data_IF_351272698954
#
_entry.id   IF_351272698954
#
_cell.length_a   1.000
_cell.length_b   1.000
_cell.length_c   1.000
_cell.angle_alpha   90.00
_cell.angle_beta   90.00
_cell.angle_gamma   90.00
#
_symmetry.space_group_name_H-M   'P 1'
#
loop_
_entity.id
_entity.type
_entity.pdbx_description
1 polymer ?
#
# COMPACT_ATOMS: atom_id res chain seq x y z
N UNK A 1 -6.53 -15.01 -14.59
CA UNK A 1 -5.23 -14.07 -14.40
C UNK A 1 -4.75 -13.63 -13.52
N UNK A 2 -6.53 -12.50 -12.81
CA UNK A 2 -6.18 -11.95 -11.43
C UNK A 2 -5.60 -13.25 -10.48
N UNK A 3 -6.68 -14.28 -10.54
CA UNK A 3 -6.59 -15.27 -9.30
C UNK A 3 -5.29 -15.72 -9.31
N UNK A 4 -4.59 -15.81 -10.60
CA UNK A 4 -2.75 -16.28 -10.75
C UNK A 4 -2.11 -15.46 -9.60
N UNK A 5 -2.32 -14.22 -10.20
CA UNK A 5 -1.47 -13.67 -9.54
C UNK A 5 -1.18 -13.08 -7.93
N UNK A 6 -3.29 -12.92 -7.42
CA UNK A 6 -3.29 -12.74 -5.71
C UNK A 6 -3.10 -14.00 -5.10
N UNK A 7 -2.70 -15.46 -5.63
CA UNK A 7 -2.04 -16.89 -5.09
C UNK A 7 -0.85 -16.68 -4.85
N UNK A 8 -0.57 -16.20 -5.80
CA UNK A 8 1.45 -16.24 -6.05
C UNK A 8 1.44 -15.24 -4.98
N UNK A 9 1.16 -14.10 -4.50
CA UNK A 9 1.31 -13.19 -3.28
C UNK A 9 1.14 -13.68 -2.11
N UNK A 10 -0.31 -14.66 -2.03
CA UNK A 10 -0.45 -14.81 -0.58
C UNK A 10 0.54 -15.99 -0.49
N UNK A 11 1.35 -16.71 -1.07
CA UNK A 11 2.46 -17.44 -0.89
C UNK A 11 3.56 -16.75 -0.50
N UNK A 12 4.20 -15.09 -0.94
CA UNK A 12 4.76 -14.40 -0.39
C UNK A 12 4.29 -13.33 0.99
N UNK A 13 3.68 -13.71 1.13
CA UNK A 13 3.05 -12.74 2.28
C UNK A 13 1.57 -12.17 2.86
N UNK A 14 1.10 -11.63 3.32
CA UNK A 14 -0.48 -11.21 3.49
C UNK A 14 -0.78 -10.19 2.98
N UNK A 15 -1.54 -10.36 1.98
CA UNK A 15 -2.47 -9.36 1.18
C UNK A 15 -3.16 -8.44 2.02
N UNK A 16 -2.84 -7.04 2.09
CA UNK A 16 -3.44 -6.23 3.09
C UNK A 16 -4.22 -4.92 2.11
N UNK A 17 -5.70 -4.82 1.73
CA UNK A 17 -6.03 -4.02 1.39
C UNK A 17 -6.13 -2.65 2.04
N UNK A 18 -6.72 -1.62 1.94
CA UNK A 18 -6.90 -0.25 2.48
C UNK A 18 -8.04 0.24 2.66
N UNK A 19 -8.54 1.46 3.35
CA UNK A 19 -9.53 2.24 3.32
C UNK A 19 -9.45 4.04 3.81
N UNK A 20 -10.69 4.54 3.11
CA UNK A 20 -10.67 6.00 3.31
C UNK A 20 -11.11 6.40 4.63
N UNK A 21 -10.56 7.06 5.90
CA UNK A 21 -11.84 7.72 6.39
C UNK A 21 -12.78 8.56 5.95
N UNK A 22 -13.73 9.13 6.47
CA UNK A 22 -14.50 9.91 6.14
C UNK A 22 -14.23 10.90 5.97
N UNK A 23 -14.10 11.88 5.00
CA UNK A 23 -13.92 13.28 4.94
C UNK A 23 -14.58 14.34 5.38
N UNK A 24 -15.63 13.87 6.02
CA UNK A 24 -16.62 14.63 6.47
C UNK A 24 -16.61 15.09 7.71
N UNK A 25 -15.53 14.13 8.27
CA UNK A 25 -14.96 14.29 10.34
C UNK A 25 -13.95 14.67 10.40
N UNK A 26 -13.71 15.62 10.66
CA UNK A 26 -12.40 16.22 10.86
C UNK A 26 -11.49 15.46 11.64
N UNK A 27 -12.11 14.99 12.67
CA UNK A 27 -11.00 14.75 13.78
C UNK A 27 -10.73 13.40 13.55
N UNK A 28 -10.92 12.41 12.13
CA UNK A 28 -10.05 11.90 11.45
C UNK A 28 -8.85 12.23 10.43
N UNK A 29 -8.34 13.48 10.59
CA UNK A 29 -7.63 13.89 9.91
C UNK A 29 -6.64 15.21 10.47
N UNK A 30 -7.03 16.18 11.49
CA UNK A 30 -6.76 17.10 12.66
C UNK A 30 -5.70 16.09 13.09
N UNK A 31 -4.47 16.92 12.94
CA UNK A 31 -3.08 16.39 14.00
C UNK A 31 -3.10 14.69 13.64
N UNK A 32 -3.42 14.56 12.60
CA UNK A 32 -3.03 12.94 12.42
C UNK A 32 -1.44 12.57 12.69
N UNK A 33 -0.90 11.60 13.12
CA UNK A 33 0.12 11.40 13.03
C UNK A 33 0.50 10.52 12.61
N UNK A 34 -0.28 9.71 12.03
CA UNK A 34 -0.72 7.70 11.26
C UNK A 34 -0.18 8.00 9.67
N UNK A 35 0.76 7.48 9.23
CA UNK A 35 1.02 7.48 7.43
C UNK A 35 -0.15 6.88 6.87
N UNK A 36 -0.95 7.42 5.60
CA UNK A 36 -1.74 7.31 5.25
C UNK A 36 -1.48 7.74 3.73
N UNK A 37 -1.16 6.50 2.74
CA UNK A 37 -1.05 6.63 1.27
C UNK A 37 -1.73 5.98 0.65
N UNK A 38 -2.23 7.27 -0.46
CA UNK A 38 -2.57 6.96 -1.92
C UNK A 38 -1.49 6.73 -2.99
N UNK A 39 -2.19 6.38 -4.19
CA UNK A 39 -1.27 6.18 -5.01
C UNK A 39 -0.95 7.48 -6.09
N UNK A 40 -1.94 8.58 -5.73
CA UNK A 40 -1.44 9.97 -6.01
C UNK A 40 -0.14 10.16 -5.33
N UNK A 41 0.44 9.83 -4.02
CA UNK A 41 1.07 9.53 -3.30
C UNK A 41 2.65 9.06 -4.30
N UNK A 42 1.97 7.98 -4.66
CA UNK A 42 3.59 7.24 -5.31
C UNK A 42 3.55 7.59 -6.84
N UNK A 43 2.38 8.46 -7.54
CA UNK A 43 2.99 8.99 -8.73
C UNK A 43 4.12 10.07 -8.61
N UNK A 44 4.44 10.73 -8.04
CA UNK A 44 5.19 11.18 -7.88
C UNK A 44 6.36 11.01 -7.09
N UNK A 45 6.05 9.89 -6.59
CA UNK A 45 7.30 9.36 -5.76
C UNK A 45 8.54 8.45 -6.64
N UNK A 46 10.10 9.39 -6.56
CA UNK A 46 11.21 8.74 -7.09
C UNK A 46 11.55 7.57 -6.34
N UNK A 47 11.41 7.73 -5.20
CA UNK A 47 12.46 6.61 -4.42
C UNK A 47 11.70 5.18 -4.25
N UNK A 48 12.66 4.81 -3.45
CA UNK A 48 11.88 3.22 -3.21
C UNK A 48 11.22 2.76 -2.12
N UNK A 49 11.32 4.10 -0.80
CA UNK A 49 11.07 3.73 0.45
C UNK A 49 10.14 4.68 0.82
N UNK A 50 9.09 5.22 1.33
CA UNK A 50 8.22 5.85 1.43
C UNK A 50 7.87 5.77 2.83
N UNK A 51 7.82 6.77 3.69
CA UNK A 51 7.61 6.59 4.79
C UNK A 51 6.02 7.90 5.14
N UNK A 52 5.88 8.74 4.59
CA UNK A 52 4.24 9.24 4.34
C UNK A 52 3.87 9.65 3.22
N UNK A 53 2.37 10.11 2.87
CA UNK A 53 2.26 10.71 2.30
C UNK A 53 1.62 12.08 2.07
N UNK A 54 0.93 12.51 1.31
CA UNK A 54 0.18 13.92 1.45
C UNK A 54 -0.86 14.01 3.04
N UNK A 55 -1.17 13.42 3.22
CA UNK A 55 -2.32 13.33 4.14
C UNK A 55 -1.72 12.31 5.23
N UNK A 56 -2.03 12.45 6.51
CA UNK A 56 -1.81 11.74 7.38
C UNK A 56 -3.52 11.33 8.62
N UNK A 57 -3.54 10.45 9.31
CA UNK A 57 -4.75 9.93 9.53
C UNK A 57 -4.43 10.45 11.05
N UNK A 58 -5.56 10.14 12.00
CA UNK A 58 -5.61 10.59 13.53
C UNK A 58 -6.06 8.94 13.84
N UNK A 59 -5.86 8.54 15.24
CA UNK A 59 -6.22 7.16 16.02
C UNK A 59 -7.59 6.98 15.80
N UNK A 60 -8.44 8.28 15.74
CA UNK A 60 -9.60 7.88 15.30
C UNK A 60 -10.04 7.58 13.92
N UNK A 61 -9.72 8.08 12.89
CA UNK A 61 -9.39 7.78 11.46
C UNK A 61 -9.08 6.60 11.19
N UNK A 62 -7.86 5.89 12.17
CA UNK A 62 -7.88 4.26 12.24
C UNK A 62 -8.96 3.27 11.90
N UNK A 63 -9.24 3.55 13.15
CA UNK A 63 -10.46 2.91 14.03
C UNK A 63 -11.58 3.17 13.33
N UNK A 64 -12.12 4.13 12.22
CA UNK A 64 -13.23 4.55 11.93
C UNK A 64 -13.11 3.37 10.53
N UNK A 65 -12.39 2.95 9.84
CA UNK A 65 -12.53 2.30 8.62
C UNK A 65 -12.00 1.19 8.92
N UNK A 66 -11.68 0.32 7.64
CA UNK A 66 -10.96 -0.87 7.84
C UNK A 66 -9.69 -0.92 7.25
N UNK A 67 -8.90 0.65 6.87
CA UNK A 67 -7.52 0.34 6.98
C UNK A 67 -6.79 -0.23 7.81
N UNK A 68 -5.62 -0.87 6.92
CA UNK A 68 -5.01 -1.51 8.57
C UNK A 68 -3.72 -0.90 8.77
N UNK A 69 -2.90 -0.86 9.76
CA UNK A 69 -1.39 -0.91 9.92
C UNK A 69 -0.47 -1.74 8.96
N UNK A 70 0.15 -1.29 8.49
CA UNK A 70 1.46 -2.27 8.30
C UNK A 70 2.68 -2.13 8.79
N UNK A 71 3.47 -3.08 9.06
CA UNK A 71 4.88 -2.91 9.31
C UNK A 71 5.71 -2.30 8.87
N UNK A 72 6.83 -1.89 9.22
CA UNK A 72 8.06 -1.49 8.42
C UNK A 72 8.45 -2.82 7.30
N UNK A 73 8.71 -2.28 5.83
CA UNK A 73 9.33 -3.15 4.74
C UNK A 73 8.01 -4.17 4.33
N UNK A 74 6.54 -3.45 4.26
CA UNK A 74 5.60 -3.93 3.87
C UNK A 74 5.90 -3.28 2.24
N UNK A 75 5.54 -4.30 1.21
CA UNK A 75 5.69 -3.43 -0.15
C UNK A 75 4.28 -3.27 -0.48
N UNK A 76 3.91 -2.07 -1.00
CA UNK A 76 2.86 -0.88 -1.52
C UNK A 76 2.36 -1.61 -2.88
N UNK A 77 1.58 -1.97 -3.55
CA UNK A 77 1.26 -1.89 -4.83
C UNK A 77 -0.30 -1.70 -5.01
N UNK A 78 -0.13 -0.43 -6.08
CA UNK A 78 -1.03 0.29 -6.22
C UNK A 78 -2.16 -0.84 -7.37
N UNK A 79 -3.55 -0.81 -6.52
CA UNK A 79 -4.47 -2.11 -7.78
C UNK A 79 -5.43 -0.37 -8.46
N UNK A 80 -5.61 0.06 -8.44
CA UNK A 80 -6.07 0.90 -8.68
C UNK A 80 -5.42 2.18 -9.90
N UNK A 81 -6.62 2.99 -10.74
CA UNK A 81 -5.37 3.69 -11.69
C UNK A 81 -5.12 4.91 -10.98
N UNK A 82 -3.55 5.21 -11.26
CA UNK A 82 -2.48 4.42 -11.89
C UNK A 82 -2.54 2.78 -11.49
N UNK A 83 -2.34 2.08 -11.92
CA UNK A 83 -2.26 0.70 -11.67
C UNK A 83 -0.60 0.89 -11.46
N UNK A 84 0.22 -0.30 -10.58
CA UNK A 84 1.10 -1.02 -10.68
C UNK A 84 2.26 -0.50 -9.70
N UNK A 85 2.08 1.19 -9.47
CA UNK A 85 3.17 1.71 -8.58
C UNK A 85 3.67 0.93 -7.11
N UNK A 86 4.82 0.87 -6.96
CA UNK A 86 5.36 0.27 -6.15
C UNK A 86 6.37 0.77 -5.01
N UNK A 87 5.92 0.62 -4.18
CA UNK A 87 6.97 1.18 -2.77
C UNK A 87 7.62 0.21 -1.43
N UNK A 88 8.20 0.67 -0.80
CA UNK A 88 8.78 -0.34 0.48
C UNK A 88 7.95 0.65 1.60
N UNK A 89 7.10 0.25 2.23
CA UNK A 89 6.95 0.93 3.43
C UNK A 89 8.39 1.28 4.22
N UNK A 90 8.56 2.74 4.42
CA UNK A 90 10.04 2.73 5.35
C UNK A 90 9.44 3.35 6.52
N UNK A 91 8.23 2.97 7.28
CA UNK A 91 8.19 2.92 8.63
C UNK A 91 6.48 2.38 9.01
N UNK A 92 6.04 1.93 9.97
CA UNK A 92 4.74 1.56 9.92
C UNK A 92 3.34 2.75 9.29
N UNK A 93 2.48 2.52 8.61
CA UNK A 93 1.87 2.54 7.78
C UNK A 93 0.52 2.01 7.24
N UNK A 94 -0.62 2.96 6.78
CA UNK A 94 -1.67 2.21 6.12
C UNK A 94 -1.98 3.08 4.86
N UNK A 95 -3.16 2.63 3.90
CA UNK A 95 -2.98 2.95 2.31
C UNK A 95 -4.44 3.36 2.75
N UNK A 96 -5.02 3.81 1.01
CA UNK A 96 -6.42 4.01 1.33
C UNK A 96 -6.74 2.42 0.16
N UNK A 97 -7.98 2.42 -0.01
CA UNK A 97 -8.55 1.53 -0.86
C UNK A 97 -8.09 1.35 -2.28
N UNK A 98 -6.96 1.94 -2.77
CA UNK A 98 -6.89 1.77 -3.87
C UNK A 98 -5.08 0.96 -4.09
N UNK A 99 -4.78 0.25 -2.77
CA UNK A 99 -4.00 -0.78 -2.84
C UNK A 99 -4.25 -2.41 -2.77
N UNK A 100 -3.40 -3.26 -3.06
CA UNK A 100 -3.85 -4.35 -2.32
C UNK A 100 -1.85 -5.16 -2.48
N UNK A 101 -1.71 -4.23 -1.23
CA UNK A 101 -0.29 -4.46 -0.62
C UNK A 101 -0.09 -5.83 0.36
N UNK A 102 1.52 -5.86 0.34
CA UNK A 102 2.11 -7.35 0.74
C UNK A 102 2.92 -7.07 2.12
N UNK A 103 2.39 -7.68 3.24
CA UNK A 103 2.86 -7.54 3.69
C UNK A 103 4.27 -9.25 4.27
N UNK A 104 5.18 -9.06 4.10
CA UNK A 104 6.04 -10.43 3.73
C UNK A 104 6.22 -11.05 4.81
N UNK A 105 6.14 -12.78 4.56
CA UNK A 105 6.09 -13.40 5.63
C UNK A 105 7.84 -13.58 5.62
N UNK A 106 8.01 -14.40 6.82
CA UNK A 106 9.64 -14.72 7.43
C UNK A 106 10.13 -14.96 6.14
N UNK A 107 9.57 -15.95 5.27
CA UNK A 107 10.75 -16.24 4.26
C UNK A 107 10.73 -15.34 2.93
N UNK A 108 10.20 -14.19 3.00
CA UNK A 108 10.01 -13.73 1.82
C UNK A 108 11.04 -12.21 2.40
N UNK A 109 12.00 -12.34 1.25
CA UNK A 109 13.00 -10.93 1.08
C UNK A 109 11.89 -9.59 0.69
N UNK A 110 11.94 -9.13 1.52
CA UNK A 110 10.94 -7.57 1.09
C UNK A 110 11.61 -6.78 -0.40
N UNK A 111 12.94 -7.14 -0.29
CA UNK A 111 13.69 -6.17 -1.71
C UNK A 111 13.24 -7.02 -3.00
N UNK A 112 13.15 -8.98 -2.06
CA UNK A 112 13.20 -9.21 -3.67
C UNK A 112 11.33 -9.43 -4.12
N UNK A 113 10.18 -9.29 -3.13
CA UNK A 113 8.91 -9.01 -3.40
C UNK A 113 8.83 -7.44 -4.15
N UNK A 114 9.53 -6.34 -3.53
CA UNK A 114 9.54 -5.08 -4.24
C UNK A 114 9.91 -5.18 -6.18
N UNK A 115 10.93 -6.00 -6.33
CA UNK A 115 11.16 -6.02 -7.50
C UNK A 115 10.39 -7.06 -8.39
N UNK A 116 9.94 -8.19 -7.82
CA UNK A 116 8.87 -8.73 -8.34
C UNK A 116 7.75 -8.12 -8.92
N UNK A 117 7.10 -7.21 -7.52
CA UNK A 117 5.66 -6.54 -8.45
C UNK A 117 6.30 -5.44 -9.40
N UNK A 118 7.49 -5.27 -9.64
CA UNK A 118 7.48 -4.27 -10.24
C UNK A 118 7.35 -4.85 -11.46
N UNK A 119 8.34 -6.13 -11.68
CA UNK A 119 7.77 -6.61 -12.60
C UNK A 119 6.76 -7.14 -13.58
N UNK A 120 6.01 -7.34 -12.47
CA UNK A 120 4.51 -7.66 -12.79
C UNK A 120 3.77 -6.98 -13.46
N UNK A 121 4.23 -5.55 -13.02
CA UNK A 121 3.15 -4.20 -13.33
C UNK A 121 4.14 -3.88 -14.79
N UNK A 122 4.78 -4.06 -15.21
CA UNK A 122 5.34 -3.64 -16.54
C UNK A 122 4.26 -5.11 -17.70
N UNK A 123 4.11 -6.38 -16.96
CA UNK A 123 3.35 -7.23 -17.61
C UNK A 123 2.14 -7.14 -17.54
N UNK A 124 1.46 -6.28 -16.67
CA UNK A 124 0.43 -5.79 -16.60
C UNK A 124 -0.15 -4.83 -17.96
N UNK A 125 0.93 -4.09 -17.57
CA UNK A 125 0.97 -2.75 -18.58
C UNK A 125 0.42 -3.20 -20.04
N UNK A 126 1.56 -4.46 -20.42
CA UNK A 126 1.73 -5.31 -21.76
C UNK A 126 0.75 -5.83 -22.02
N UNK A 127 -0.21 -6.78 -20.98
CA UNK A 127 -1.27 -6.70 -21.18
C UNK A 127 -2.74 -6.21 -21.39
N UNK A 128 -2.70 -5.10 -20.84
CA UNK A 128 -3.99 -4.31 -20.86
C UNK A 128 -3.92 -3.97 -21.72
#
# INVERSE_FOLDING_TARGET
MAEWKECLLSDLGTVVGGATPSTKNPANYEGGTISWITPKDLADFKGRYIARGERMITDAGLSSCSTQLMPEHSVLFSSRAPIGYVAIAANELCTNQGFKSVVPNERTDYLFLYYLLRYYKDAIENLG
#
